data_IF_391961951153
#
_entry.id   IF_391961951153
#
_cell.length_a   1.000
_cell.length_b   1.000
_cell.length_c   1.000
_cell.angle_alpha   90.00
_cell.angle_beta   90.00
_cell.angle_gamma   90.00
#
_symmetry.space_group_name_H-M   'P 1'
#
loop_
_entity.id
_entity.type
_entity.pdbx_description
1 polymer ?
#
# COMPACT_ATOMS: atom_id res chain seq x y z
N UNK A 1 -11.82 5.16 -50.00
CA UNK A 1 -10.78 4.55 -48.90
C UNK A 1 -11.67 2.97 -48.47
N UNK A 2 -10.50 2.09 -49.04
CA UNK A 2 -11.25 0.50 -48.60
C UNK A 2 -10.80 0.55 -46.71
N UNK A 3 -11.94 0.26 -45.95
CA UNK A 3 -11.44 -0.26 -44.72
C UNK A 3 -11.45 -1.63 -44.76
N UNK A 4 -10.09 -2.05 -43.80
CA UNK A 4 -9.96 -3.53 -43.63
C UNK A 4 -10.02 -3.37 -42.01
N UNK A 5 -10.53 -4.44 -41.86
CA UNK A 5 -11.23 -5.04 -40.42
C UNK A 5 -10.02 -5.94 -39.68
N UNK A 6 -9.09 -5.68 -39.01
CA UNK A 6 -7.83 -6.14 -38.13
C UNK A 6 -8.57 -6.95 -36.89
N UNK A 7 -8.49 -8.41 -37.06
CA UNK A 7 -8.87 -9.70 -35.99
C UNK A 7 -7.32 -10.07 -35.45
N UNK A 8 -6.98 -9.48 -34.56
CA UNK A 8 -5.78 -10.22 -33.75
C UNK A 8 -6.27 -11.30 -32.31
N UNK A 9 -5.59 -12.15 -32.17
CA UNK A 9 -6.04 -13.26 -31.07
C UNK A 9 -4.47 -12.10 -29.84
N UNK A 10 -5.02 -12.27 -28.78
CA UNK A 10 -4.16 -12.45 -27.51
C UNK A 10 -4.30 -12.88 -26.59
N UNK A 11 -2.98 -13.59 -26.55
CA UNK A 11 -2.81 -14.89 -25.62
C UNK A 11 -3.16 -13.84 -24.61
N UNK A 12 -4.03 -14.16 -23.39
CA UNK A 12 -4.23 -14.22 -21.94
C UNK A 12 -2.99 -14.35 -21.16
N UNK A 13 -2.14 -14.30 -21.18
CA UNK A 13 -0.85 -14.51 -19.96
C UNK A 13 -2.15 -14.26 -18.56
N UNK A 14 -2.17 -15.66 -17.58
CA UNK A 14 -2.78 -15.49 -16.37
C UNK A 14 -1.42 -14.94 -15.58
N UNK A 15 -2.15 -13.90 -15.00
CA UNK A 15 -1.51 -12.83 -13.85
C UNK A 15 -0.81 -14.08 -13.00
N UNK A 16 0.30 -13.57 -12.43
CA UNK A 16 0.77 -14.95 -11.57
C UNK A 16 0.26 -14.48 -10.05
N UNK A 17 -0.95 -13.96 -10.12
CA UNK A 17 -1.40 -13.50 -8.83
C UNK A 17 -0.37 -12.70 -8.04
N UNK A 18 -0.49 -11.84 -6.71
CA UNK A 18 0.35 -11.10 -5.78
C UNK A 18 1.36 -12.30 -5.36
N UNK A 19 2.70 -11.96 -5.48
CA UNK A 19 3.60 -12.61 -4.78
C UNK A 19 3.11 -12.83 -3.84
N UNK A 20 3.35 -14.18 -3.22
CA UNK A 20 3.21 -14.59 -1.79
C UNK A 20 4.33 -13.46 -0.79
N UNK A 21 3.59 -13.14 0.77
CA UNK A 21 4.56 -12.70 1.83
C UNK A 21 5.57 -13.81 1.69
N UNK A 22 6.72 -13.91 2.33
CA UNK A 22 7.63 -15.01 2.82
C UNK A 22 7.26 -15.71 4.58
N UNK A 23 7.53 -16.91 4.26
CA UNK A 23 6.58 -17.80 5.12
C UNK A 23 7.09 -17.58 6.20
N UNK A 24 8.49 -17.25 6.66
CA UNK A 24 9.58 -16.76 8.00
C UNK A 24 9.02 -15.65 8.42
N UNK A 25 8.31 -14.77 7.86
CA UNK A 25 7.80 -13.70 8.59
C UNK A 25 7.24 -13.82 10.07
N UNK A 26 7.30 -13.24 11.26
CA UNK A 26 6.09 -13.52 12.24
C UNK A 26 4.83 -12.90 11.87
N UNK A 27 3.52 -13.73 12.58
CA UNK A 27 2.36 -13.33 12.05
C UNK A 27 1.29 -13.11 13.34
N UNK A 28 1.04 -11.94 13.28
CA UNK A 28 0.28 -11.30 14.41
C UNK A 28 -1.33 -11.60 13.75
N UNK A 29 -2.02 -12.83 14.28
CA UNK A 29 -3.47 -13.10 14.30
C UNK A 29 -4.46 -12.00 15.16
N UNK A 30 -5.62 -11.75 14.00
CA UNK A 30 -6.37 -10.81 14.92
C UNK A 30 -8.04 -10.93 14.36
N UNK A 31 -8.77 -11.56 15.47
CA UNK A 31 -10.51 -12.02 15.15
C UNK A 31 -11.20 -11.30 15.55
N UNK A 32 -11.95 -10.64 14.15
CA UNK A 32 -12.70 -9.18 14.48
C UNK A 32 -14.07 -10.32 14.30
N UNK A 33 -14.95 -10.15 15.84
CA UNK A 33 -16.63 -10.90 15.66
C UNK A 33 -17.36 -9.84 14.92
N UNK A 34 -18.37 -10.23 14.72
CA UNK A 34 -19.51 -9.41 14.34
C UNK A 34 -19.92 -8.61 15.39
N UNK A 35 -20.55 -7.20 14.93
CA UNK A 35 -21.09 -6.00 16.32
C UNK A 35 -21.92 -6.68 16.77
N UNK A 36 -22.73 -7.50 16.21
CA UNK A 36 -24.24 -7.93 16.17
C UNK A 36 -23.88 -9.50 17.16
N UNK A 37 -24.96 -9.24 18.19
CA UNK A 37 -24.72 -10.82 19.07
C UNK A 37 -25.03 -12.07 18.27
N UNK A 38 -23.82 -12.93 18.46
CA UNK A 38 -23.69 -14.02 17.07
C UNK A 38 -24.48 -15.59 17.79
N UNK A 39 -24.96 -15.30 19.33
CA UNK A 39 -25.23 -16.16 20.01
C UNK A 39 -26.67 -17.20 19.11
N UNK A 40 -26.70 -18.60 19.38
CA UNK A 40 -27.34 -19.35 18.57
C UNK A 40 -27.01 -19.48 16.65
N UNK A 41 -26.43 -18.45 16.45
CA UNK A 41 -25.89 -19.01 14.96
C UNK A 41 -24.73 -19.73 15.05
N UNK A 42 -24.50 -20.25 14.14
CA UNK A 42 -23.56 -21.24 13.56
C UNK A 42 -22.76 -20.87 12.93
N UNK A 43 -21.39 -20.56 13.19
CA UNK A 43 -19.92 -20.61 12.65
C UNK A 43 -20.07 -21.54 11.37
N UNK A 44 -20.17 -20.99 10.14
CA UNK A 44 -19.99 -21.76 8.74
C UNK A 44 -18.50 -21.15 7.91
N UNK A 45 -17.79 -20.66 8.67
CA UNK A 45 -16.83 -19.93 7.62
C UNK A 45 -16.02 -19.24 8.02
N UNK A 46 -14.90 -18.70 7.71
CA UNK A 46 -14.08 -17.36 8.13
C UNK A 46 -13.50 -16.72 7.07
N UNK A 47 -13.06 -15.56 6.74
CA UNK A 47 -12.02 -14.32 5.82
C UNK A 47 -11.43 -14.25 6.35
N UNK A 48 -10.31 -14.86 5.91
CA UNK A 48 -8.93 -14.04 6.05
C UNK A 48 -7.86 -13.34 5.47
N UNK A 49 -8.10 -11.81 5.86
CA UNK A 49 -6.99 -10.79 4.85
C UNK A 49 -5.46 -10.95 5.55
N UNK A 50 -5.09 -11.22 4.66
CA UNK A 50 -3.30 -10.88 4.86
C UNK A 50 -2.97 -9.59 4.52
N UNK A 51 -1.78 -8.77 5.76
CA UNK A 51 -1.46 -7.62 5.35
C UNK A 51 -0.16 -7.68 6.34
N UNK A 52 1.10 -6.69 5.48
CA UNK A 52 2.22 -6.25 5.88
C UNK A 52 2.69 -5.28 6.91
N UNK A 53 2.84 -5.23 8.16
CA UNK A 53 2.91 -4.35 9.12
C UNK A 53 4.60 -4.27 9.52
N UNK A 54 4.74 -2.96 9.81
CA UNK A 54 6.18 -2.59 9.72
C UNK A 54 5.97 -2.20 11.32
N UNK A 55 7.26 -2.96 12.67
CA UNK A 55 7.34 -2.81 13.64
C UNK A 55 9.04 -2.35 13.48
N UNK A 56 9.38 -1.73 14.96
CA UNK A 56 10.70 -1.18 14.92
C UNK A 56 11.47 -2.83 14.81
N UNK A 57 12.32 -2.86 13.58
CA UNK A 57 13.06 -3.67 13.44
C UNK A 57 12.42 -5.25 12.95
N UNK A 58 11.09 -4.80 12.47
CA UNK A 58 10.64 -6.24 11.96
C UNK A 58 9.54 -5.92 11.25
N UNK A 59 9.57 -6.91 9.77
CA UNK A 59 8.02 -6.96 9.16
C UNK A 59 7.01 -8.28 9.30
N UNK A 60 5.97 -7.79 10.04
CA UNK A 60 5.13 -8.60 10.73
C UNK A 60 3.83 -8.78 9.49
N UNK A 61 3.52 -9.98 9.44
CA UNK A 61 2.20 -10.43 8.63
C UNK A 61 0.56 -10.60 9.61
N UNK A 62 -0.01 -9.09 9.48
CA UNK A 62 -1.15 -9.27 10.11
C UNK A 62 -2.69 -9.78 9.49
N UNK A 63 -2.61 -10.70 10.72
CA UNK A 63 -3.59 -11.66 9.69
C UNK A 63 -5.06 -11.31 10.62
N UNK A 64 -6.09 -10.74 10.09
CA UNK A 64 -7.29 -9.98 10.03
C UNK A 64 -7.93 -11.66 9.84
N UNK A 65 -8.39 -12.22 10.76
CA UNK A 65 -9.55 -13.18 11.14
C UNK A 65 -11.32 -13.09 10.92
N UNK A 66 -11.91 -12.97 9.79
CA UNK A 66 -13.32 -12.53 10.15
C UNK A 66 -14.25 -13.26 10.37
N UNK A 67 -14.52 -14.26 11.00
CA UNK A 67 -15.09 -15.37 11.44
C UNK A 67 -17.23 -14.88 10.74
N UNK A 68 -17.47 -15.91 9.84
CA UNK A 68 -18.91 -15.69 9.05
C UNK A 68 -19.75 -16.60 10.09
N UNK A 69 -20.88 -16.05 10.35
CA UNK A 69 -21.82 -16.64 10.89
C UNK A 69 -23.25 -16.87 10.25
N UNK A 70 -23.79 -17.43 10.63
CA UNK A 70 -25.33 -18.18 9.62
C UNK A 70 -26.34 -17.90 10.63
N UNK A 71 -27.57 -17.06 10.39
CA UNK A 71 -28.77 -17.54 11.28
C UNK A 71 -29.23 -18.52 11.06
N UNK A 72 -29.53 -19.45 12.28
CA UNK A 72 -30.81 -20.54 12.11
C UNK A 72 -32.20 -20.39 11.33
N UNK A 73 -32.80 -20.54 10.33
CA UNK A 73 -34.15 -20.87 9.20
C UNK A 73 -33.59 -19.53 8.14
N UNK A 74 -32.71 -18.58 8.83
CA UNK A 74 -32.54 -17.78 7.27
C UNK A 74 -31.42 -18.12 6.60
N UNK A 75 -31.20 -17.37 5.32
CA UNK A 75 -29.75 -17.92 4.66
C UNK A 75 -28.94 -16.10 4.39
N UNK A 76 -29.31 -15.41 6.20
CA UNK A 76 -28.26 -14.54 6.29
C UNK A 76 -27.13 -14.85 6.43
N UNK A 77 -26.08 -14.08 6.28
CA UNK A 77 -24.98 -14.20 6.84
C UNK A 77 -24.47 -12.99 7.36
N UNK A 78 -23.73 -13.26 8.41
CA UNK A 78 -23.12 -11.69 9.54
C UNK A 78 -21.63 -12.03 9.57
N UNK A 79 -20.67 -11.08 9.35
CA UNK A 79 -19.35 -11.22 9.22
C UNK A 79 -18.91 -9.75 9.92
N UNK A 80 -17.69 -9.74 10.45
CA UNK A 80 -16.72 -8.37 11.02
C UNK A 80 -17.04 -7.64 9.98
N UNK A 81 -16.61 -6.27 10.32
CA UNK A 81 -16.59 -5.14 9.10
C UNK A 81 -14.64 -5.53 9.16
N UNK A 82 -14.13 -4.97 7.76
CA UNK A 82 -12.77 -4.93 7.63
C UNK A 82 -12.55 -3.85 8.15
N UNK A 83 -11.17 -3.25 8.93
CA UNK A 83 -10.71 -2.41 9.32
C UNK A 83 -10.55 -2.12 7.95
N UNK A 84 -10.40 -0.38 8.30
CA UNK A 84 -10.06 0.63 7.10
C UNK A 84 -8.68 0.31 7.09
N UNK A 85 -7.89 0.49 5.73
CA UNK A 85 -6.97 0.96 5.93
C UNK A 85 -6.13 2.00 4.55
N UNK A 86 -5.25 2.40 4.54
CA UNK A 86 -4.27 3.57 4.09
C UNK A 86 -5.00 3.62 2.41
N UNK A 87 -4.77 2.20 2.45
CA UNK A 87 -4.70 1.91 0.35
C UNK A 87 -5.17 0.91 0.21
N UNK A 88 -6.37 0.73 -0.24
CA UNK A 88 -7.38 -0.46 -0.69
C UNK A 88 -6.68 -1.38 -1.65
N UNK A 89 -7.25 -2.74 -1.15
CA UNK A 89 -6.63 -3.88 -1.95
C UNK A 89 -4.93 -3.85 -1.97
N UNK A 90 -4.38 -3.41 -1.42
CA UNK A 90 -2.86 -3.84 -1.17
C UNK A 90 -2.70 -4.53 0.30
N UNK A 91 -1.40 -4.68 0.03
CA UNK A 91 -0.83 -5.62 1.01
C UNK A 91 -0.28 -4.91 2.26
N UNK A 92 -0.01 -3.90 2.18
CA UNK A 92 0.79 -3.25 3.46
C UNK A 92 -0.20 -2.43 4.35
N UNK A 93 0.34 -2.05 5.47
CA UNK A 93 -0.42 -1.45 6.45
C UNK A 93 0.14 0.17 6.61
N UNK A 94 -0.27 1.32 7.36
CA UNK A 94 -0.15 2.34 7.89
C UNK A 94 1.57 2.33 8.15
N UNK A 95 2.00 1.39 8.68
CA UNK A 95 3.18 1.33 9.81
C UNK A 95 4.37 1.22 8.61
N UNK A 96 3.80 0.20 7.58
CA UNK A 96 4.79 -0.07 6.68
C UNK A 96 4.90 1.47 5.83
N UNK A 97 3.81 1.75 5.12
CA UNK A 97 4.20 2.91 4.19
C UNK A 97 4.46 4.26 4.84
N UNK A 98 4.09 4.28 6.40
CA UNK A 98 5.27 5.07 7.08
C UNK A 98 6.34 4.96 6.90
N UNK A 99 6.91 3.68 7.42
CA UNK A 99 8.38 3.72 7.45
C UNK A 99 9.48 3.73 5.77
N UNK A 100 8.59 3.45 4.98
CA UNK A 100 9.05 3.37 3.53
C UNK A 100 9.01 4.99 3.21
N UNK A 101 8.27 5.68 3.48
CA UNK A 101 8.36 7.11 3.30
C UNK A 101 9.27 7.68 4.15
N UNK A 102 9.45 7.21 5.22
CA UNK A 102 10.50 8.30 6.40
C UNK A 102 12.00 7.92 6.04
N UNK A 103 12.09 6.95 5.61
CA UNK A 103 13.47 5.88 4.89
C UNK A 103 14.14 6.91 3.18
N UNK A 104 12.75 6.83 2.77
CA UNK A 104 13.05 7.79 1.64
C UNK A 104 13.23 9.28 1.44
N UNK A 105 12.22 9.66 2.54
CA UNK A 105 12.15 11.84 2.42
C UNK A 105 12.77 11.65 3.17
N UNK A 106 13.01 11.63 4.60
CA UNK A 106 13.82 11.92 5.47
C UNK A 106 15.08 11.71 5.88
N UNK A 107 15.49 10.20 5.52
CA UNK A 107 17.13 9.64 5.59
C UNK A 107 17.64 9.80 4.20
N UNK A 108 17.02 9.92 2.92
CA UNK A 108 17.32 9.69 1.94
C UNK A 108 17.43 8.52 1.24
N UNK A 109 16.80 7.39 1.91
CA UNK A 109 17.69 5.93 1.53
C UNK A 109 16.40 5.49 0.03
N UNK A 110 17.29 5.36 -1.09
CA UNK A 110 16.66 5.40 -2.58
C UNK A 110 15.71 4.54 -2.47
N UNK A 111 14.66 4.14 -3.21
CA UNK A 111 14.28 2.26 -2.97
C UNK A 111 14.61 1.39 -3.44
N UNK A 112 15.45 1.44 -4.62
CA UNK A 112 16.48 0.23 -4.74
C UNK A 112 17.23 -0.27 -3.50
N UNK A 113 17.79 0.11 -2.65
CA UNK A 113 18.48 0.29 -1.09
C UNK A 113 17.53 -0.34 -0.22
N UNK A 114 16.62 0.22 0.17
CA UNK A 114 15.64 -0.04 1.06
C UNK A 114 15.11 -1.59 0.47
N UNK A 115 14.77 -1.69 -0.73
CA UNK A 115 14.13 -3.22 -0.81
C UNK A 115 15.11 -4.03 -1.36
N UNK A 116 16.67 -3.88 -1.33
CA UNK A 116 17.59 -4.95 -1.05
C UNK A 116 17.98 -4.85 0.34
N UNK A 117 17.90 -4.35 1.73
CA UNK A 117 17.38 -4.49 2.90
C UNK A 117 16.19 -4.87 3.47
N UNK A 118 14.85 -5.08 2.58
CA UNK A 118 14.02 -5.76 2.88
C UNK A 118 14.12 -7.60 2.29
N UNK A 119 15.32 -7.46 1.04
CA UNK A 119 15.39 -8.90 1.02
C UNK A 119 16.11 -9.40 1.58
N UNK A 120 17.04 -8.95 2.00
CA UNK A 120 18.41 -9.43 2.65
C UNK A 120 17.79 -9.42 4.67
N UNK A 121 16.88 -8.72 5.04
CA UNK A 121 16.49 -8.57 6.27
C UNK A 121 15.05 -9.71 6.51
N UNK A 122 14.30 -9.39 5.55
CA UNK A 122 13.14 -10.39 5.91
C UNK A 122 12.75 -10.95 4.69
N UNK A 123 13.32 -11.30 3.28
CA UNK A 123 13.32 -12.54 2.64
C UNK A 123 12.20 -11.78 1.79
N UNK A 124 11.89 -10.39 1.51
CA UNK A 124 10.86 -9.95 1.38
C UNK A 124 11.28 -9.02 -0.07
N UNK A 125 11.12 -9.06 -1.21
CA UNK A 125 11.52 -8.49 -2.26
C UNK A 125 10.46 -7.61 -3.04
N UNK A 126 9.61 -6.33 -2.74
CA UNK A 126 9.07 -5.79 -3.86
C UNK A 126 9.44 -5.31 -5.05
N UNK A 127 8.64 -5.11 -6.02
CA UNK A 127 8.87 -4.49 -7.00
C UNK A 127 9.02 -2.98 -7.14
N UNK A 128 10.29 -2.13 -7.52
CA UNK A 128 10.40 -1.09 -7.03
C UNK A 128 9.42 -0.19 -8.01
N UNK A 129 8.22 -0.44 -8.92
CA UNK A 129 7.08 -0.11 -9.37
C UNK A 129 6.13 -0.37 -7.87
N UNK A 130 5.94 -0.62 -7.52
CA UNK A 130 5.16 -1.18 -6.26
C UNK A 130 5.12 -0.25 -5.40
N UNK A 131 6.48 0.23 -4.91
CA UNK A 131 6.72 1.61 -3.36
C UNK A 131 6.28 2.51 -4.33
N UNK A 132 6.74 2.89 -5.47
CA UNK A 132 6.40 4.37 -6.30
C UNK A 132 5.43 4.23 -6.47
N UNK A 133 4.21 2.99 -6.98
CA UNK A 133 2.61 3.03 -7.01
C UNK A 133 2.36 3.51 -5.39
N UNK A 134 2.83 3.14 -4.36
CA UNK A 134 2.44 3.15 -2.84
C UNK A 134 2.88 4.87 -2.46
N UNK A 135 4.16 5.45 -2.99
CA UNK A 135 4.05 6.91 -2.60
C UNK A 135 3.35 7.38 -2.94
N UNK A 136 3.27 7.51 -4.78
CA UNK A 136 2.23 8.21 -5.64
C UNK A 136 0.46 8.01 -4.66
N UNK A 137 -0.15 6.96 -4.28
CA UNK A 137 -1.29 7.20 -3.32
C UNK A 137 -1.02 7.66 -1.71
N UNK A 138 0.19 7.48 -1.02
CA UNK A 138 0.59 8.22 -0.26
C UNK A 138 0.27 9.65 -0.03
N UNK A 139 1.13 10.27 -1.40
CA UNK A 139 0.86 11.60 -1.68
C UNK A 139 -0.69 11.89 -2.11
N UNK A 140 -1.19 11.37 -2.27
CA UNK A 140 -2.87 11.64 -2.39
C UNK A 140 -3.44 11.68 -1.39
N UNK A 141 -3.26 10.81 -0.52
CA UNK A 141 -3.54 10.87 1.30
C UNK A 141 -2.89 12.06 1.95
N UNK A 142 -2.37 12.81 1.99
CA UNK A 142 -1.05 13.66 2.47
C UNK A 142 -1.78 15.21 2.09
N UNK A 143 -2.40 14.87 1.32
CA UNK A 143 -3.10 16.25 0.15
C UNK A 143 -3.28 17.70 1.41
N UNK A 144 -4.56 16.91 2.25
CA UNK A 144 -5.30 17.63 2.92
C UNK A 144 -3.92 18.69 3.98
N UNK A 145 -3.45 17.96 4.19
CA UNK A 145 -2.00 17.97 5.03
C UNK A 145 -1.16 19.37 4.53
N UNK A 146 -1.10 19.18 3.60
CA UNK A 146 -0.27 19.95 2.35
C UNK A 146 -0.90 21.15 2.22
N UNK A 147 -2.26 21.36 2.06
CA UNK A 147 -3.42 22.34 1.97
C UNK A 147 -3.05 22.86 3.18
N UNK A 148 -3.03 22.31 4.34
CA UNK A 148 -3.16 23.29 5.52
C UNK A 148 -2.03 23.81 5.76
N UNK A 149 -0.52 23.46 5.40
CA UNK A 149 0.67 23.76 5.09
C UNK A 149 0.67 25.04 5.05
N UNK A 150 0.06 24.66 3.34
CA UNK A 150 0.41 25.69 2.17
C UNK A 150 -0.29 27.15 2.82
N UNK A 151 -1.98 27.25 3.58
CA UNK A 151 -2.24 28.24 4.10
C UNK A 151 -1.56 29.03 5.16
N UNK A 152 -1.26 28.04 6.13
CA UNK A 152 -0.28 28.56 6.92
C UNK A 152 0.79 29.36 6.72
N UNK A 153 1.94 29.18 5.44
CA UNK A 153 2.84 29.64 5.32
C UNK A 153 2.16 30.75 4.40
N UNK A 154 1.18 30.67 3.34
CA UNK A 154 0.47 32.06 3.32
C UNK A 154 0.10 33.25 4.30
N UNK A 155 -0.09 33.05 5.08
CA UNK A 155 -0.88 33.57 5.75
C UNK A 155 0.37 34.29 6.62
N UNK A 156 1.67 34.05 6.74
CA UNK A 156 2.66 34.58 7.68
C UNK A 156 2.60 36.30 6.91
N UNK A 157 3.11 37.21 7.87
CA UNK A 157 3.70 38.35 6.73
C UNK A 157 4.98 38.55 6.76
N UNK A 158 5.60 37.48 6.57
CA UNK A 158 7.07 37.62 6.18
C UNK A 158 7.19 35.74 5.56
N UNK A 159 7.71 35.81 4.61
CA UNK A 159 8.52 34.32 4.00
C UNK A 159 9.52 34.29 3.28
N UNK A 160 10.38 33.16 4.15
CA UNK A 160 12.20 33.29 3.29
C UNK A 160 12.12 32.01 2.82
N UNK A 161 12.66 32.16 1.21
CA UNK A 161 12.77 31.05 0.45
C UNK A 161 14.03 30.49 0.25
N UNK A 162 14.83 29.39 0.39
CA UNK A 162 15.79 29.46 0.18
C UNK A 162 15.58 28.20 -0.94
N UNK A 163 16.49 28.11 -2.35
CA UNK A 163 16.33 27.32 -3.35
C UNK A 163 17.56 26.36 -3.53
N UNK A 164 17.35 24.97 -3.33
CA UNK A 164 18.41 24.16 -3.46
C UNK A 164 18.53 23.22 -4.83
N UNK A 165 18.80 23.90 -5.90
CA UNK A 165 18.42 23.12 -7.26
C UNK A 165 18.83 22.00 -6.84
N UNK A 166 17.83 20.90 -7.98
CA UNK A 166 18.67 19.66 -8.03
C UNK A 166 18.85 19.34 -9.48
N UNK A 167 19.60 18.29 -10.12
CA UNK A 167 20.04 17.89 -11.31
C UNK A 167 18.82 16.80 -11.82
N UNK A 168 17.54 16.99 -12.54
CA UNK A 168 16.70 16.35 -12.76
C UNK A 168 16.35 15.83 -14.38
N UNK A 169 16.13 14.62 -14.71
CA UNK A 169 16.39 13.99 -16.18
C UNK A 169 14.69 14.76 -16.52
N UNK A 170 15.07 15.10 -17.74
CA UNK A 170 13.90 15.53 -18.20
C UNK A 170 13.72 14.40 -19.59
N UNK A 171 12.06 14.15 -20.26
CA UNK A 171 11.98 13.23 -20.99
C UNK A 171 12.12 14.00 -22.50
N UNK A 172 12.05 15.33 -22.22
CA UNK A 172 12.76 16.39 -23.30
C UNK A 172 13.98 16.77 -24.03
N UNK A 173 14.82 16.40 -22.83
CA UNK A 173 16.36 16.37 -23.00
C UNK A 173 17.07 15.42 -22.95
N UNK A 174 17.22 14.75 -23.80
CA UNK A 174 17.81 13.41 -24.15
C UNK A 174 19.00 13.17 -23.56
N UNK A 175 20.13 12.53 -22.73
CA UNK A 175 21.09 12.42 -22.62
C UNK A 175 21.66 13.49 -21.64
N UNK A 176 21.11 14.47 -20.84
CA UNK A 176 21.67 15.43 -19.99
C UNK A 176 20.92 15.39 -18.78
N UNK A 177 21.02 15.69 -17.86
CA UNK A 177 20.32 16.15 -16.75
C UNK A 177 20.36 17.91 -16.47
N UNK A 178 18.90 18.31 -16.32
CA UNK A 178 18.63 19.70 -16.46
C UNK A 178 18.55 19.92 -14.83
N UNK A 179 18.58 21.32 -14.41
CA UNK A 179 18.66 22.23 -13.47
C UNK A 179 17.14 22.18 -13.19
N UNK A 180 16.54 21.25 -12.14
CA UNK A 180 14.94 21.72 -11.82
C UNK A 180 15.08 22.84 -10.67
#
# INVERSE_FOLDING_TARGET
PQQEEISYTRNKKKHPGRHALPENLPVREEIIEPAQNTTGMDKIGEEVTETLEYTPASLVKRRVIRPKYKKKGTSQIIIGELPERPLDKSIEEASLLAYIIMRKYVEHMPFYRQIQGFGRDFGWNPAASTLSDWMRECAILLEPLYNVLKRKILESGYIQVDESPIKVLDKDKKGSAHQG
#
